data_IF_465180796574
#
_entry.id   IF_465180796574
#
_cell.length_a   1.000
_cell.length_b   1.000
_cell.length_c   1.000
_cell.angle_alpha   90.00
_cell.angle_beta   90.00
_cell.angle_gamma   90.00
#
_symmetry.space_group_name_H-M   'P 1'
#
loop_
_entity.id
_entity.type
_entity.pdbx_description
1 polymer ?
#
# COMPACT_ATOMS: atom_id res chain seq x y z
N UNK A 1 3.41 -7.97 0.19
CA UNK A 1 3.16 -9.10 -0.60
C UNK A 1 4.60 -8.37 -2.12
N UNK A 2 4.18 -7.59 -2.63
CA UNK A 2 4.54 -6.64 -3.52
C UNK A 2 5.82 -5.66 -3.19
N UNK A 3 6.12 -5.68 -1.86
CA UNK A 3 7.08 -4.21 -1.40
C UNK A 3 8.05 -5.17 -2.02
N UNK A 4 9.58 -4.19 -2.67
CA UNK A 4 10.50 -4.77 -3.02
C UNK A 4 11.15 -5.76 -3.75
N UNK A 5 9.76 -5.86 -4.43
CA UNK A 5 9.56 -7.73 -5.54
C UNK A 5 9.12 -6.46 -7.48
N UNK A 6 9.14 -7.27 -8.65
CA UNK A 6 8.57 -7.26 -9.13
C UNK A 6 7.53 -7.97 -9.44
N UNK A 7 7.23 -7.86 -10.25
CA UNK A 7 5.54 -8.50 -10.97
C UNK A 7 5.88 -10.12 -11.34
N UNK A 8 6.60 -10.37 -11.59
CA UNK A 8 7.23 -11.97 -11.80
C UNK A 8 7.63 -12.98 -11.13
N UNK A 9 8.38 -12.04 -9.20
CA UNK A 9 8.39 -12.64 -8.11
C UNK A 9 7.14 -13.00 -7.80
N UNK A 10 6.24 -11.84 -7.67
CA UNK A 10 5.09 -11.80 -7.36
C UNK A 10 4.34 -12.86 -7.93
N UNK A 11 4.25 -12.86 -9.49
CA UNK A 11 3.51 -14.24 -10.01
C UNK A 11 3.71 -15.62 -9.62
N UNK A 12 5.11 -16.11 -9.45
CA UNK A 12 5.91 -16.89 -9.23
C UNK A 12 5.36 -17.50 -7.35
N UNK A 13 5.57 -16.12 -6.65
CA UNK A 13 5.16 -16.64 -5.41
C UNK A 13 3.99 -16.89 -4.86
N UNK A 14 3.00 -16.74 -5.97
CA UNK A 14 1.38 -16.84 -5.53
C UNK A 14 1.01 -18.33 -6.68
N UNK A 15 1.96 -18.56 -7.68
CA UNK A 15 2.23 -20.09 -8.46
C UNK A 15 0.72 -19.37 -9.57
N UNK A 16 0.50 -18.45 -10.30
CA UNK A 16 -0.27 -17.78 -11.05
C UNK A 16 0.70 -17.74 -12.37
N UNK A 17 0.27 -18.90 -13.05
CA UNK A 17 0.61 -18.47 -14.82
C UNK A 17 0.39 -16.98 -15.45
N UNK A 18 -0.07 -16.17 -14.68
CA UNK A 18 -0.22 -14.63 -15.30
C UNK A 18 -0.47 -13.63 -14.07
N UNK A 19 -0.11 -12.76 -14.24
CA UNK A 19 -0.65 -11.36 -12.93
C UNK A 19 0.15 -9.90 -13.69
N UNK A 20 -1.30 -9.28 -13.44
CA UNK A 20 -1.28 -7.59 -14.09
C UNK A 20 -1.70 -7.12 -12.91
N UNK A 21 -1.29 -5.64 -12.86
CA UNK A 21 -1.71 -4.63 -11.96
C UNK A 21 -2.20 -3.38 -12.61
N UNK A 22 -3.28 -2.61 -12.05
CA UNK A 22 -3.87 -1.53 -12.85
C UNK A 22 -3.28 -0.58 -12.48
N UNK A 23 -2.78 0.19 -13.85
CA UNK A 23 -1.96 1.34 -13.64
C UNK A 23 -2.90 1.95 -12.50
N UNK A 24 -1.89 3.19 -11.86
CA UNK A 24 -1.97 3.86 -11.00
C UNK A 24 -2.83 5.37 -11.16
N UNK A 25 -2.81 5.64 -12.32
CA UNK A 25 -3.15 6.84 -13.16
C UNK A 25 -4.94 6.16 -13.81
N UNK A 26 -4.29 5.19 -14.43
CA UNK A 26 -5.92 4.66 -14.86
C UNK A 26 -7.04 4.27 -13.14
N UNK A 27 -6.58 3.98 -12.40
CA UNK A 27 -7.43 3.75 -11.02
C UNK A 27 -7.74 5.17 -10.89
N UNK A 28 -6.66 6.71 -10.61
CA UNK A 28 -6.98 7.26 -10.45
C UNK A 28 -8.03 8.22 -11.71
N UNK A 29 -8.48 8.32 -12.49
CA UNK A 29 -9.13 8.22 -13.70
C UNK A 29 -10.08 7.66 -13.25
N UNK A 30 -10.52 6.08 -13.39
CA UNK A 30 -11.33 5.57 -12.81
C UNK A 30 -12.31 6.22 -11.83
N UNK A 31 -11.63 6.57 -11.06
CA UNK A 31 -12.50 6.68 -9.67
C UNK A 31 -12.60 8.15 -9.71
N UNK A 32 -11.94 9.58 -10.68
CA UNK A 32 -12.56 10.95 -10.50
C UNK A 32 -13.91 10.35 -11.23
N UNK A 33 -14.29 9.89 -12.38
CA UNK A 33 -15.20 9.37 -12.81
C UNK A 33 -16.20 10.71 -13.46
N UNK A 34 -16.64 10.43 -15.11
CA UNK A 34 -17.52 11.37 -15.57
C UNK A 34 -18.64 11.64 -14.76
N UNK A 35 -18.35 13.12 -14.86
CA UNK A 35 -20.06 13.58 -13.99
C UNK A 35 -19.74 14.43 -12.93
N UNK A 36 -19.11 15.80 -12.94
CA UNK A 36 -19.15 16.87 -11.57
C UNK A 36 -18.28 16.41 -10.55
N UNK A 37 -17.64 15.44 -9.95
CA UNK A 37 -17.09 15.22 -8.70
C UNK A 37 -15.57 16.00 -8.23
N UNK A 38 -15.59 17.46 -7.82
CA UNK A 38 -14.75 18.23 -7.26
C UNK A 38 -13.15 17.63 -7.14
N UNK A 39 -13.32 16.27 -7.08
CA UNK A 39 -12.23 15.99 -6.56
C UNK A 39 -10.65 16.20 -7.10
N UNK A 40 -9.48 16.69 -6.35
CA UNK A 40 -8.46 17.13 -7.52
C UNK A 40 -7.30 16.10 -6.87
N UNK A 41 -7.27 15.56 -5.81
CA UNK A 41 -5.89 14.58 -5.26
C UNK A 41 -6.66 13.37 -4.59
N UNK A 42 -6.11 11.84 -4.47
CA UNK A 42 -6.56 11.22 -3.85
C UNK A 42 -4.98 10.74 -2.91
N UNK A 43 -5.71 10.47 -1.55
CA UNK A 43 -4.47 9.55 -0.94
C UNK A 43 -3.77 8.27 -1.23
N UNK A 44 -3.11 8.79 -2.23
CA UNK A 44 -2.56 6.85 -2.84
C UNK A 44 -1.10 6.52 -2.25
N UNK A 45 -0.50 7.23 -0.83
CA UNK A 45 0.07 6.51 -0.14
C UNK A 45 0.85 5.36 -0.04
N UNK A 46 -0.28 4.34 0.08
CA UNK A 46 0.07 3.02 0.21
C UNK A 46 0.65 2.46 -1.93
N UNK A 47 0.23 3.08 -2.29
CA UNK A 47 0.80 2.45 -3.74
C UNK A 47 2.08 3.47 -4.29
N UNK A 48 2.36 4.98 -4.32
CA UNK A 48 3.14 6.00 -4.66
C UNK A 48 4.42 6.00 -3.31
N UNK A 49 3.92 5.98 -1.80
CA UNK A 49 4.71 5.88 -1.28
C UNK A 49 4.49 7.45 -0.56
N UNK A 50 3.83 8.78 -0.94
CA UNK A 50 3.48 9.87 -1.05
C UNK A 50 2.62 10.18 -0.30
N UNK A 51 2.82 10.39 1.53
CA UNK A 51 1.78 10.61 2.29
C UNK A 51 1.76 12.01 2.41
N UNK A 52 0.54 12.12 2.20
CA UNK A 52 -0.52 13.92 2.25
C UNK A 52 -0.12 14.55 3.48
N UNK A 53 0.02 14.26 4.93
CA UNK A 53 -0.22 14.23 6.11
C UNK A 53 1.34 15.12 6.42
N UNK A 54 2.47 14.64 5.81
CA UNK A 54 3.71 14.71 6.19
C UNK A 54 4.33 13.83 7.92
N UNK A 55 5.26 13.86 7.78
CA UNK A 55 6.06 13.25 9.14
C UNK A 55 5.55 11.76 9.18
N UNK A 56 5.53 10.87 7.59
CA UNK A 56 5.47 9.51 7.71
C UNK A 56 7.43 9.43 7.56
N UNK A 57 8.34 8.95 8.53
CA UNK A 57 9.04 8.60 8.56
C UNK A 57 9.54 7.26 8.83
N UNK A 58 10.69 6.10 8.10
CA UNK A 58 11.12 5.10 8.43
C UNK A 58 11.12 4.77 10.08
N UNK A 59 11.53 5.98 10.96
CA UNK A 59 11.62 5.79 11.91
C UNK A 59 10.47 5.69 12.97
N UNK A 60 9.24 6.68 12.45
CA UNK A 60 8.16 6.49 12.96
C UNK A 60 7.29 5.05 12.31
N UNK A 61 7.43 4.79 10.91
CA UNK A 61 7.03 3.20 10.86
C UNK A 61 7.72 2.03 11.54
N UNK A 62 9.16 2.31 11.88
CA UNK A 62 9.56 1.34 12.94
C UNK A 62 9.39 1.29 14.31
N UNK A 63 8.90 2.28 14.73
CA UNK A 63 8.20 2.29 15.91
C UNK A 63 6.97 2.20 16.13
N UNK A 64 5.84 2.13 14.76
CA UNK A 64 5.02 1.34 14.70
C UNK A 64 5.09 -0.11 14.56
N UNK A 65 6.15 -0.71 13.71
CA UNK A 65 6.00 -1.90 13.95
C UNK A 65 6.03 -2.61 15.28
N UNK A 66 7.26 -2.20 16.09
CA UNK A 66 7.49 -2.60 17.08
C UNK A 66 6.66 -2.62 17.89
N UNK A 67 5.81 -1.83 18.37
CA UNK A 67 4.33 -1.66 19.08
C UNK A 67 3.49 -3.01 18.62
N UNK A 68 3.43 -3.17 17.77
CA UNK A 68 2.62 -4.44 17.31
C UNK A 68 2.99 -5.16 17.41
N UNK A 69 4.71 -5.57 17.31
CA UNK A 69 5.22 -7.18 17.61
C UNK A 69 5.20 -7.20 19.12
N UNK A 70 5.04 -6.23 19.89
CA UNK A 70 4.90 -6.40 21.16
C UNK A 70 3.55 -6.75 21.83
N UNK A 71 2.20 -6.19 21.10
CA UNK A 71 1.39 -6.60 21.62
C UNK A 71 0.81 -7.50 21.12
N UNK A 72 1.72 -8.16 19.85
CA UNK A 72 1.32 -9.71 19.42
C UNK A 72 2.28 -10.68 20.41
N UNK A 73 3.24 -10.58 20.91
CA UNK A 73 3.44 -11.45 22.01
C UNK A 73 3.25 -11.53 22.92
N UNK A 74 1.94 -10.50 23.71
CA UNK A 74 1.43 -10.46 24.99
C UNK A 74 -0.11 -10.74 24.61
N UNK A 75 -0.61 -11.21 23.11
CA UNK A 75 -1.91 -12.27 22.99
C UNK A 75 -1.54 -13.88 22.67
N UNK A 76 -0.26 -13.80 22.10
CA UNK A 76 0.19 -15.06 21.95
C UNK A 76 0.78 -15.67 23.32
N UNK A 77 0.61 -15.37 24.35
CA UNK A 77 1.04 -15.69 25.71
C UNK A 77 0.01 -15.67 26.63
N UNK A 78 -1.03 -15.77 26.15
CA UNK A 78 -2.35 -16.42 26.81
C UNK A 78 -2.60 -17.82 26.25
#
# INVERSE_FOLDING_TARGET
MAYGKTNDEICQAIGADWLIYQDLGDLVDACTGTSGSQIEEFDCSCFNGIYVTGGITEEYLSRISRTRSDSGKEQASV
#
